data_IF_293279908985
#
_entry.id   IF_293279908985
#
_cell.length_a   1.000
_cell.length_b   1.000
_cell.length_c   1.000
_cell.angle_alpha   90.00
_cell.angle_beta   90.00
_cell.angle_gamma   90.00
#
_symmetry.space_group_name_H-M   'P 1'
#
loop_
_entity.id
_entity.type
_entity.pdbx_description
1 polymer ?
#
# COMPACT_ATOMS: atom_id res chain seq x y z
N UNK A 1 -14.18 8.25 8.35
CA UNK A 1 -12.91 8.04 8.45
C UNK A 1 -11.61 7.31 8.28
N UNK A 2 -11.80 7.19 7.43
CA UNK A 2 -10.82 6.72 6.45
C UNK A 2 -10.01 7.92 6.38
N UNK A 3 -10.50 9.14 5.62
CA UNK A 3 -10.21 10.32 5.08
C UNK A 3 -9.23 10.94 5.54
N UNK A 4 -9.02 10.76 7.15
CA UNK A 4 -8.30 11.82 8.17
C UNK A 4 -7.05 11.70 8.02
N UNK A 5 -6.77 10.04 7.05
CA UNK A 5 -5.32 9.16 8.14
C UNK A 5 -5.19 8.26 6.52
N UNK A 6 -5.53 7.15 6.85
CA UNK A 6 -4.90 5.74 6.01
C UNK A 6 -5.39 6.24 4.40
N UNK A 7 -6.68 7.19 4.28
CA UNK A 7 -7.15 7.32 2.37
C UNK A 7 -6.30 8.66 2.39
N UNK A 8 -6.13 9.25 2.82
CA UNK A 8 -5.04 10.40 2.98
C UNK A 8 -3.96 9.63 2.53
N UNK A 9 -3.47 9.39 3.28
CA UNK A 9 -1.67 8.66 3.13
C UNK A 9 -1.36 8.06 1.84
N UNK A 10 -2.44 7.03 1.59
CA UNK A 10 -2.38 6.13 0.14
C UNK A 10 -2.62 7.29 -1.07
N UNK A 11 -3.56 8.53 -1.05
CA UNK A 11 -3.18 9.78 -1.71
C UNK A 11 -2.60 10.39 -2.15
N UNK A 12 -1.59 10.86 -0.90
CA UNK A 12 -0.83 10.74 -1.22
C UNK A 12 0.75 10.44 -1.52
N UNK A 13 0.81 9.37 -1.46
CA UNK A 13 1.40 8.50 -1.26
C UNK A 13 1.66 8.21 -3.29
N UNK A 14 0.03 7.69 -3.83
CA UNK A 14 0.05 7.34 -5.03
C UNK A 14 0.36 9.18 -6.01
N UNK A 15 0.03 10.07 -5.62
CA UNK A 15 0.67 11.65 -6.03
C UNK A 15 1.49 11.74 -5.91
N UNK A 16 2.27 11.62 -4.99
CA UNK A 16 3.74 11.96 -4.92
C UNK A 16 4.89 10.97 -5.76
N UNK A 17 4.13 9.54 -5.98
CA UNK A 17 4.88 8.64 -6.64
C UNK A 17 5.25 8.86 -8.38
N UNK A 18 4.41 9.66 -8.84
CA UNK A 18 4.49 10.20 -10.25
C UNK A 18 3.76 9.12 -11.45
N UNK A 19 2.53 8.17 -10.74
CA UNK A 19 2.63 7.15 -11.61
C UNK A 19 1.60 7.58 -12.44
N UNK A 20 2.17 6.62 -13.62
CA UNK A 20 1.61 7.04 -15.18
C UNK A 20 0.97 5.55 -15.61
N UNK A 21 0.31 5.25 -16.78
CA UNK A 21 -0.61 4.73 -17.17
C UNK A 21 0.69 3.36 -17.66
N UNK A 22 1.39 3.20 -18.04
CA UNK A 22 2.39 2.09 -18.36
C UNK A 22 3.35 2.05 -17.39
N UNK A 23 3.17 2.89 -16.19
CA UNK A 23 3.87 1.93 -14.88
C UNK A 23 3.14 0.36 -14.32
N UNK A 24 4.48 -0.37 -14.12
CA UNK A 24 4.48 -1.23 -13.63
C UNK A 24 4.58 -1.35 -11.56
N UNK A 25 3.53 -0.81 -10.99
CA UNK A 25 3.57 -0.14 -9.64
C UNK A 25 3.61 -1.68 -8.57
N UNK A 26 4.35 -1.56 -7.96
CA UNK A 26 4.70 -2.53 -7.02
C UNK A 26 3.85 -1.90 -5.62
N UNK A 27 3.64 -2.32 -4.77
CA UNK A 27 3.14 -1.93 -3.13
C UNK A 27 3.02 -3.41 -2.85
N UNK A 28 4.14 -2.56 -1.39
CA UNK A 28 4.37 -3.90 -0.56
C UNK A 28 3.70 -3.31 0.66
N UNK A 29 2.83 -4.75 1.19
CA UNK A 29 2.08 -4.62 2.97
C UNK A 29 0.52 -4.52 2.31
N UNK A 30 -0.30 -4.87 2.16
CA UNK A 30 -1.69 -5.11 2.18
C UNK A 30 -3.12 -4.87 3.71
N UNK A 31 -1.93 -4.27 4.81
CA UNK A 31 -2.69 -3.56 5.61
C UNK A 31 -4.02 -2.71 5.31
N UNK A 32 -3.95 -1.72 6.01
CA UNK A 32 -5.44 -0.71 6.27
C UNK A 32 -4.78 0.53 4.99
N UNK A 33 -3.54 0.96 5.21
CA UNK A 33 -2.73 1.80 4.24
C UNK A 33 -2.86 1.10 2.94
N UNK A 34 -2.27 0.07 3.11
CA UNK A 34 -2.01 -0.53 1.82
C UNK A 34 -2.86 -0.44 0.72
N UNK A 35 -4.38 -0.92 1.06
CA UNK A 35 -5.44 -1.18 0.38
C UNK A 35 -6.26 0.16 -0.20
N UNK A 36 -5.72 1.45 1.02
CA UNK A 36 -5.87 2.48 0.72
C UNK A 36 -4.99 2.99 -0.64
N UNK A 37 -4.25 2.51 -0.34
CA UNK A 37 -2.73 3.20 -1.33
C UNK A 37 -2.96 2.64 -2.88
N UNK A 38 -3.66 1.40 -2.51
CA UNK A 38 -4.27 0.61 -3.63
C UNK A 38 -5.14 1.05 -4.67
N UNK A 39 -6.12 1.68 -4.04
CA UNK A 39 -6.92 2.26 -4.30
C UNK A 39 -6.99 3.43 -4.62
N UNK A 40 -6.02 4.26 -4.26
CA UNK A 40 -5.62 5.48 -4.72
C UNK A 40 -4.49 5.29 -6.13
N UNK A 41 -3.52 4.28 -6.52
CA UNK A 41 -3.05 3.70 -7.56
C UNK A 41 -3.65 3.67 -8.11
N UNK A 42 -5.25 2.71 -8.12
CA UNK A 42 -6.08 2.27 -9.67
C UNK A 42 -6.25 3.62 -10.05
N UNK A 43 -6.59 4.79 -9.54
CA UNK A 43 -7.13 6.19 -10.10
C UNK A 43 -5.92 6.35 -11.27
N UNK A 44 -4.79 6.22 -11.11
CA UNK A 44 -4.09 6.26 -11.74
C UNK A 44 -3.57 5.50 -12.96
N UNK A 45 -4.66 4.62 -13.09
CA UNK A 45 -4.59 3.44 -13.88
C UNK A 45 -3.20 2.28 -14.47
N UNK A 46 -2.50 2.59 -14.00
CA UNK A 46 -1.31 1.86 -14.43
C UNK A 46 -1.15 0.83 -15.36
N UNK A 47 -0.32 0.67 -15.91
CA UNK A 47 -0.17 -1.17 -16.72
C UNK A 47 -0.71 -2.31 -15.53
N UNK A 48 0.40 -2.44 -14.72
CA UNK A 48 0.32 -3.11 -13.84
C UNK A 48 0.20 -2.86 -11.86
N UNK A 49 -0.57 -3.66 -11.50
CA UNK A 49 -0.16 -3.09 -9.99
C UNK A 49 -0.33 -4.50 -9.68
N UNK A 50 1.12 -5.00 -8.93
CA UNK A 50 1.71 -6.35 -8.06
C UNK A 50 1.45 -5.61 -6.60
N UNK A 51 0.64 -6.74 -5.45
CA UNK A 51 0.49 -6.45 -3.87
C UNK A 51 1.41 -7.40 -3.71
N UNK A 52 2.53 -7.56 -2.89
CA UNK A 52 3.13 -7.96 -1.83
C UNK A 52 2.79 -8.06 -0.66
N UNK A 53 1.86 -9.51 0.13
CA UNK A 53 1.70 -9.73 1.31
C UNK A 53 1.47 -11.21 1.52
N UNK A 54 1.85 -11.48 2.87
CA UNK A 54 2.24 -12.60 3.38
C UNK A 54 0.86 -12.87 4.28
N UNK A 55 -0.48 -12.58 4.35
CA UNK A 55 -0.97 -12.69 4.98
C UNK A 55 -2.15 -13.41 4.53
N UNK A 56 -2.76 -14.69 4.15
CA UNK A 56 -2.96 -15.30 3.29
C UNK A 56 -4.80 -14.77 3.32
N UNK A 57 -5.59 -14.40 4.18
CA UNK A 57 -6.69 -13.57 4.41
C UNK A 57 -6.83 -12.26 3.55
N UNK A 58 -6.05 -11.42 3.73
CA UNK A 58 -5.57 -10.28 3.05
C UNK A 58 -5.09 -10.52 1.62
N UNK A 59 -4.56 -11.26 1.39
CA UNK A 59 -4.01 -11.86 -0.25
C UNK A 59 -5.75 -12.31 -0.30
N UNK A 60 -6.24 -13.11 -0.12
CA UNK A 60 -7.63 -13.54 -0.36
C UNK A 60 -8.58 -12.28 -0.46
N UNK A 61 -8.74 -11.61 0.19
CA UNK A 61 -9.41 -9.92 0.12
C UNK A 61 -9.42 -9.50 -0.89
N UNK A 62 -7.82 -9.25 -0.88
CA UNK A 62 -7.42 -8.49 -2.48
C UNK A 62 -7.89 -9.31 -3.54
N UNK A 63 -7.59 -10.37 -3.54
CA UNK A 63 -8.04 -11.77 -5.16
C UNK A 63 -9.99 -11.44 -4.94
N UNK A 64 -10.60 -11.51 -4.19
CA UNK A 64 -11.91 -11.24 -4.34
C UNK A 64 -12.61 -10.08 -4.99
N UNK A 65 -11.90 -8.68 -4.28
CA UNK A 65 -12.16 -7.64 -4.52
C UNK A 65 -11.76 -6.63 -5.21
N UNK A 66 -10.00 -7.13 -5.82
CA UNK A 66 -9.37 -6.80 -6.98
C UNK A 66 -8.87 -7.82 -7.95
N UNK A 67 -9.78 -8.31 -8.58
CA UNK A 67 -9.12 -9.52 -9.25
C UNK A 67 -8.31 -9.06 -10.47
N UNK A 68 -8.13 -7.86 -10.80
CA UNK A 68 -6.76 -7.34 -11.55
C UNK A 68 -5.46 -7.11 -11.01
N UNK A 69 -5.21 -6.85 -9.20
CA UNK A 69 -4.14 -6.80 -9.03
C UNK A 69 -3.46 -8.00 -9.22
N UNK A 70 -2.17 -8.51 -9.39
CA UNK A 70 -1.18 -9.60 -8.82
C UNK A 70 -1.27 -9.47 -7.87
N UNK A 71 -1.23 -10.79 -6.42
CA UNK A 71 -0.99 -10.80 -5.42
C UNK A 71 0.73 -11.75 -5.70
N UNK A 72 1.37 -11.58 -4.53
CA UNK A 72 2.88 -12.15 -4.60
C UNK A 72 3.44 -12.19 -3.15
N UNK A 73 3.67 -13.71 -2.47
CA UNK A 73 4.15 -13.71 -0.53
C UNK A 73 5.72 -13.04 -1.01
N UNK A 74 6.30 -12.37 -0.32
CA UNK A 74 7.63 -11.76 -0.32
C UNK A 74 8.54 -12.54 -0.78
N UNK A 75 8.64 -13.83 0.01
CA UNK A 75 9.54 -14.89 0.02
C UNK A 75 9.51 -14.58 -1.71
N UNK A 76 8.56 -14.80 -2.94
CA UNK A 76 8.90 -14.76 -4.13
C UNK A 76 8.67 -13.19 -4.96
N UNK A 77 8.68 -12.58 -3.98
CA UNK A 77 8.07 -10.87 -5.02
C UNK A 77 9.40 -10.71 -5.79
N UNK A 78 10.40 -10.23 -5.30
CA UNK A 78 11.73 -9.77 -6.15
C UNK A 78 11.44 -10.15 -7.36
N UNK A 79 11.78 -12.17 -7.70
CA UNK A 79 11.55 -13.05 -8.90
C UNK A 79 9.98 -12.67 -9.79
N UNK A 80 8.86 -12.72 -8.94
CA UNK A 80 7.46 -12.53 -9.67
C UNK A 80 7.88 -10.76 -10.33
N UNK A 81 7.89 -10.20 -9.33
CA UNK A 81 8.00 -8.67 -9.85
C UNK A 81 8.64 -8.45 -11.22
N UNK A 82 10.07 -9.14 -11.33
CA UNK A 82 10.99 -8.77 -12.29
C UNK A 82 10.83 -9.51 -13.36
N UNK A 83 9.66 -10.73 -13.48
CA UNK A 83 9.29 -11.27 -14.15
C UNK A 83 8.36 -10.81 -14.89
N UNK A 84 7.33 -9.86 -14.17
CA UNK A 84 6.14 -9.04 -14.29
C UNK A 84 6.50 -7.64 -14.75
N UNK A 85 7.44 -7.33 -15.35
CA UNK A 85 7.85 -6.20 -15.44
C UNK A 85 8.25 -5.90 -16.61
N UNK A 86 8.33 -4.60 -17.17
CA UNK A 86 8.96 -4.94 -18.89
C UNK A 86 10.21 -4.15 -18.82
N UNK A 87 10.88 -3.53 -17.38
CA UNK A 87 11.99 -3.10 -17.50
C UNK A 87 12.95 -3.44 -16.40
N UNK A 88 12.50 -4.62 -16.24
CA UNK A 88 13.32 -5.71 -15.21
C UNK A 88 13.25 -5.26 -13.70
N UNK A 89 12.06 -4.74 -13.62
CA UNK A 89 11.48 -4.49 -12.19
C UNK A 89 10.81 -3.75 -12.38
N UNK A 90 10.19 -3.05 -10.99
CA UNK A 90 8.61 -2.50 -10.66
C UNK A 90 9.34 -0.71 -11.22
N UNK A 91 8.53 -0.13 -12.35
CA UNK A 91 8.75 1.62 -12.34
C UNK A 91 8.20 2.21 -11.38
N UNK A 92 7.60 1.94 -10.19
CA UNK A 92 7.42 2.84 -9.04
C UNK A 92 6.90 1.24 -7.60
N UNK A 93 7.46 1.82 -6.81
CA UNK A 93 7.93 0.77 -5.55
C UNK A 93 6.91 1.48 -4.40
N UNK A 94 6.23 0.92 -4.06
CA UNK A 94 5.61 2.14 -2.74
C UNK A 94 5.28 0.82 -1.23
N UNK A 95 6.17 1.24 -0.43
CA UNK A 95 6.25 0.58 0.64
C UNK A 95 5.47 1.17 1.64
N UNK A 96 4.99 0.03 2.61
CA UNK A 96 3.50 0.38 2.89
C UNK A 96 3.17 -0.66 4.48
N UNK A 97 4.34 -1.65 4.39
CA UNK A 97 4.34 -2.28 5.16
C UNK A 97 4.95 -2.39 6.69
N UNK A 98 6.61 -1.56 6.56
CA UNK A 98 7.04 -1.33 7.69
C UNK A 98 7.97 -2.18 8.33
N UNK A 99 8.26 -3.42 8.03
CA UNK A 99 8.79 -4.46 8.54
C UNK A 99 10.44 -4.09 7.99
N UNK A 100 11.35 -4.83 8.89
CA UNK A 100 12.56 -4.41 8.65
C UNK A 100 12.97 -5.07 7.40
N UNK A 101 12.89 -5.78 6.98
CA UNK A 101 12.99 -6.59 5.09
C UNK A 101 12.40 -5.83 4.15
N UNK A 102 11.35 -5.07 4.66
CA UNK A 102 10.49 -4.83 3.40
C UNK A 102 11.24 -3.27 2.23
N UNK A 103 11.84 -2.68 3.19
CA UNK A 103 12.84 -1.92 2.61
C UNK A 103 13.62 -1.95 1.77
N UNK A 104 14.54 -2.73 2.28
CA UNK A 104 15.10 -3.63 1.44
C UNK A 104 14.74 -3.92 -0.14
N UNK A 105 13.48 -5.31 0.27
CA UNK A 105 13.02 -5.94 -0.32
C UNK A 105 11.76 -4.60 -1.79
N UNK A 106 11.98 -3.28 -1.35
CA UNK A 106 11.39 -2.41 -2.27
C UNK A 106 11.99 -1.89 -3.05
N UNK A 107 13.23 -1.91 -3.10
CA UNK A 107 14.17 -1.28 -3.37
C UNK A 107 15.39 -2.41 -4.71
N UNK A 108 15.03 -3.20 -4.16
CA UNK A 108 15.38 -4.68 -5.00
C UNK A 108 14.81 -4.65 -5.95
N UNK A 109 13.38 -4.85 -6.25
CA UNK A 109 12.21 -4.34 -6.84
C UNK A 109 11.96 -3.67 -7.84
N UNK A 110 12.56 -2.90 -7.41
CA UNK A 110 12.43 -1.43 -7.97
C UNK A 110 13.80 -1.66 -9.72
N UNK A 111 13.23 -1.02 -10.58
CA UNK A 111 14.06 -1.38 -11.97
C UNK A 111 15.13 0.76 -11.23
N UNK A 112 16.46 0.02 -13.02
CA UNK A 112 16.53 1.71 -12.51
C UNK A 112 16.10 2.72 -13.40
N UNK A 113 16.39 3.49 -12.48
CA UNK A 113 15.40 4.96 -12.17
C UNK A 113 13.94 4.95 -12.20
N UNK A 114 13.61 4.00 -11.43
CA UNK A 114 12.26 3.74 -10.50
C UNK A 114 11.96 4.89 -9.28
N UNK A 115 10.99 5.02 -8.91
CA UNK A 115 10.69 5.84 -7.81
C UNK A 115 10.35 4.95 -6.82
N UNK A 116 10.74 4.78 -5.56
CA UNK A 116 10.64 4.50 -4.48
C UNK A 116 10.09 5.13 -3.21
N UNK A 117 8.78 4.95 -3.05
CA UNK A 117 7.92 5.57 -1.98
C UNK A 117 8.10 5.30 -0.89
N UNK A 118 8.56 5.46 0.73
CA UNK A 118 8.64 4.85 1.80
C UNK A 118 7.17 5.40 2.61
N UNK A 119 6.38 4.96 2.53
CA UNK A 119 4.76 5.57 3.12
C UNK A 119 5.20 4.94 4.59
N UNK A 120 5.53 3.89 5.02
CA UNK A 120 5.49 3.27 6.43
C UNK A 120 6.26 3.73 7.03
N UNK A 121 6.05 3.94 8.58
CA UNK A 121 6.83 4.07 9.87
C UNK A 121 7.62 3.09 9.96
N UNK A 122 8.78 3.57 10.49
CA UNK A 122 9.75 2.24 11.08
C UNK A 122 10.35 2.36 12.24
N UNK A 123 10.52 1.95 13.07
CA UNK A 123 10.91 1.86 14.59
C UNK A 123 12.76 1.77 14.48
N UNK A 124 13.06 1.76 13.27
CA UNK A 124 14.50 1.46 13.65
C UNK A 124 15.09 2.54 12.11
N UNK A 125 16.67 2.89 12.37
CA UNK A 125 17.29 3.53 11.33
C UNK A 125 17.19 1.76 10.19
N UNK A 126 16.76 2.64 8.78
CA UNK A 126 16.89 1.90 7.60
C UNK A 126 18.21 1.80 7.10
N UNK A 127 19.04 1.34 6.32
CA UNK A 127 19.83 1.44 5.80
C UNK A 127 20.06 1.62 4.14
N UNK A 128 20.73 2.40 3.31
CA UNK A 128 20.68 2.53 1.97
C UNK A 128 22.44 1.97 1.90
N UNK A 129 22.18 0.65 0.78
CA UNK A 129 23.57 0.08 1.04
C UNK A 129 23.80 0.24 -0.40
N UNK A 130 24.52 1.99 -0.47
CA UNK A 130 25.19 2.59 -1.65
C UNK A 130 25.94 1.54 -2.96
N UNK A 131 26.57 0.82 -2.09
CA UNK A 131 27.29 -0.02 -3.31
C UNK A 131 26.41 -0.88 -4.08
N UNK A 132 25.62 -1.57 -3.23
CA UNK A 132 24.72 -2.34 -4.11
C UNK A 132 23.47 -1.78 -5.00
N UNK A 133 23.32 -0.39 -4.67
CA UNK A 133 22.62 0.51 -5.61
C UNK A 133 23.54 1.06 -6.54
N UNK A 134 24.51 0.66 -6.58
CA UNK A 134 25.37 1.77 -8.01
C UNK A 134 24.82 1.19 -9.05
N UNK A 135 24.26 2.35 -9.58
CA UNK A 135 23.38 2.08 -11.19
C UNK A 135 21.92 2.17 -11.40
N UNK A 136 21.51 1.89 -10.15
CA UNK A 136 20.53 1.68 -10.20
C UNK A 136 19.36 3.13 -10.55
N UNK A 137 20.23 4.25 -9.89
CA UNK A 137 19.18 6.04 -10.00
C UNK A 137 18.43 5.97 -9.49
N UNK A 138 17.96 5.42 -8.38
CA UNK A 138 16.52 5.66 -7.66
C UNK A 138 16.18 6.97 -6.97
N UNK A 139 15.17 7.39 -7.01
CA UNK A 139 14.43 8.52 -6.20
C UNK A 139 13.54 7.52 -5.41
N UNK A 140 14.06 7.99 -3.60
CA UNK A 140 12.97 7.86 -2.65
C UNK A 140 12.52 9.26 -2.61
N UNK A 141 11.17 8.60 -1.95
CA UNK A 141 10.47 9.49 -1.46
C UNK A 141 9.82 8.97 -0.14
N UNK A 142 9.95 10.39 0.98
CA UNK A 142 9.28 9.86 2.42
C UNK A 142 8.46 11.38 2.86
N UNK A 143 7.68 10.79 3.71
CA UNK A 143 7.15 11.97 4.41
C UNK A 143 5.58 11.67 5.33
N UNK A 144 5.21 12.37 6.40
CA UNK A 144 3.96 12.53 6.68
C UNK A 144 3.31 13.19 6.02
N UNK A 145 1.91 12.58 6.23
CA UNK A 145 0.46 13.42 5.86
C UNK A 145 -0.10 14.11 7.14
N UNK A 146 -0.58 14.93 7.22
CA UNK A 146 -1.40 15.74 8.03
C UNK A 146 -2.93 15.75 7.45
N UNK A 147 -3.41 14.69 7.17
CA UNK A 147 -5.01 15.19 6.72
C UNK A 147 -5.18 16.24 5.41
N UNK A 148 -4.04 15.80 4.34
CA UNK A 148 -4.00 16.28 3.42
C UNK A 148 -5.30 16.10 2.13
N UNK A 149 -5.71 16.69 1.01
CA UNK A 149 -6.49 16.12 0.31
C UNK A 149 -7.87 15.68 0.67
N UNK A 150 -8.13 15.88 2.18
CA UNK A 150 -9.06 15.07 2.02
C UNK A 150 -10.41 15.43 1.45
N UNK A 151 -10.88 17.17 1.32
CA UNK A 151 -12.16 17.01 0.35
C UNK A 151 -11.92 16.66 -0.93
N UNK A 152 -10.74 16.42 -1.63
CA UNK A 152 -10.49 15.83 -3.05
C UNK A 152 -11.19 14.08 -3.10
N UNK A 153 -10.72 13.52 -2.07
CA UNK A 153 -10.65 11.99 -1.75
C UNK A 153 -12.10 11.87 -0.97
N UNK A 154 -12.98 12.76 -0.59
CA UNK A 154 -14.27 12.62 -0.03
C UNK A 154 -15.10 12.89 -1.33
N UNK A 155 -14.67 13.83 -2.49
CA UNK A 155 -15.86 14.09 -3.42
C UNK A 155 -15.30 12.86 -4.35
N UNK A 156 -14.21 12.21 -4.17
CA UNK A 156 -13.95 10.72 -5.22
C UNK A 156 -14.92 9.77 -4.61
N UNK A 157 -15.09 9.56 -3.45
CA UNK A 157 -15.64 8.80 -2.76
C UNK A 157 -17.31 8.82 -3.33
N UNK A 158 -17.78 10.38 -2.86
CA UNK A 158 -19.08 10.50 -3.03
C UNK A 158 -19.63 10.42 -4.89
N UNK A 159 -18.25 10.40 -5.72
CA UNK A 159 -18.44 9.97 -7.99
C UNK A 159 -18.41 8.61 -7.62
N UNK A 160 -18.49 7.82 -6.45
CA UNK A 160 -18.00 6.72 -6.63
C UNK A 160 -16.99 6.16 -7.32
N UNK A 161 -15.68 6.96 -7.18
CA UNK A 161 -14.44 6.48 -7.81
C UNK A 161 -13.45 5.65 -6.83
N UNK A 162 -14.00 5.97 -5.68
CA UNK A 162 -13.05 5.41 -4.29
C UNK A 162 -14.53 4.82 -4.07
N UNK A 163 -14.12 3.32 -3.60
CA UNK A 163 -15.14 2.55 -3.26
C UNK A 163 -14.34 1.91 -1.57
N UNK A 164 -14.58 2.77 -0.92
CA UNK A 164 -14.09 2.12 0.37
C UNK A 164 -14.96 1.34 1.63
N UNK A 165 -15.94 1.16 1.01
CA UNK A 165 -16.84 0.35 2.07
C UNK A 165 -16.62 -1.11 1.96
N UNK A 166 -15.89 -1.81 1.10
CA UNK A 166 -15.29 -2.87 1.11
C UNK A 166 -14.51 -3.25 2.76
N UNK A 167 -13.59 -2.19 3.16
CA UNK A 167 -12.60 -2.12 4.19
C UNK A 167 -13.39 -2.16 5.59
N UNK A 168 -14.24 -1.86 5.95
CA UNK A 168 -15.06 -1.93 7.02
C UNK A 168 -15.34 -2.77 7.18
N UNK A 169 -14.87 -3.43 7.63
CA UNK A 169 -14.98 -5.32 7.90
C UNK A 169 -15.46 -5.61 9.09
N UNK A 170 -15.87 -4.82 10.06
CA UNK A 170 -15.99 -4.68 11.32
C UNK A 170 -17.28 -3.45 12.14
N UNK A 171 -18.19 -3.64 13.01
CA UNK A 171 -18.44 -2.42 13.73
C UNK A 171 -18.65 -3.04 15.41
N UNK A 172 -17.96 -1.91 16.05
CA UNK A 172 -18.64 -2.07 17.50
C UNK A 172 -19.51 -0.97 18.04
N UNK A 173 -20.27 -1.49 19.36
CA UNK A 173 -20.82 -0.11 19.59
C UNK A 173 -19.40 0.48 20.63
N UNK A 174 -19.51 1.77 21.46
CA UNK A 174 -18.93 2.50 21.87
C UNK A 174 -17.99 1.92 23.21
N UNK A 175 -19.46 1.54 23.85
CA UNK A 175 -19.05 0.67 25.19
C UNK A 175 -18.14 -1.16 24.89
N UNK A 176 -18.19 -1.22 23.56
CA UNK A 176 -17.12 -2.75 23.92
C UNK A 176 -15.85 -2.01 23.05
N UNK A 177 -15.40 -1.09 23.27
CA UNK A 177 -14.65 -0.56 22.40
C UNK A 177 -13.16 -1.34 22.48
N UNK A 178 -12.52 -1.84 23.86
CA UNK A 178 -11.63 -2.79 24.22
C UNK A 178 -11.19 -4.17 23.06
N UNK A 179 -12.79 -4.78 22.73
CA UNK A 179 -12.52 -5.93 21.87
C UNK A 179 -12.54 -5.68 20.35
N UNK A 180 -12.91 -4.27 20.25
CA UNK A 180 -12.68 -3.73 19.21
C UNK A 180 -10.81 -3.72 18.68
N UNK A 181 -10.55 -2.90 19.40
CA UNK A 181 -8.77 -3.01 19.79
C UNK A 181 -8.33 -4.28 20.00
N UNK A 182 -8.67 -5.25 21.15
CA UNK A 182 -8.37 -6.76 20.65
C UNK A 182 -8.16 -7.49 19.28
N UNK A 183 -9.44 -7.53 18.64
CA UNK A 183 -9.62 -7.88 17.48
C UNK A 183 -8.71 -7.30 16.26
N UNK A 184 -8.67 -5.77 15.80
CA UNK A 184 -7.24 -5.56 15.45
C UNK A 184 -5.99 -5.19 15.93
N UNK A 185 -5.62 -5.41 17.47
CA UNK A 185 -4.47 -5.75 17.41
C UNK A 185 -3.82 -7.23 17.02
N UNK A 186 -4.81 -8.51 17.35
CA UNK A 186 -4.32 -9.41 17.16
C UNK A 186 -4.63 -9.78 15.21
N UNK A 187 -5.39 -9.31 14.58
CA UNK A 187 -5.86 -9.15 12.77
C UNK A 187 -6.44 -10.33 13.12
N UNK A 188 -7.60 -10.54 14.05
CA UNK A 188 -8.25 -12.14 13.83
C UNK A 188 -9.61 -10.98 12.34
N UNK A 189 -10.65 -12.35 12.10
CA UNK A 189 -11.41 -12.64 11.21
C UNK A 189 -11.51 -11.92 10.51
N UNK A 190 -9.92 -11.83 9.66
CA UNK A 190 -9.40 -10.90 8.42
C UNK A 190 -9.82 -9.76 8.59
N UNK A 191 -9.80 -8.80 9.91
CA UNK A 191 -10.11 -7.34 9.87
C UNK A 191 -9.21 -6.11 9.20
N UNK A 192 -10.10 -5.69 8.49
CA UNK A 192 -9.13 -4.04 7.76
C UNK A 192 -9.25 -3.35 8.48
N UNK A 193 -10.54 -2.80 8.52
CA UNK A 193 -11.01 -1.62 9.67
C UNK A 193 -12.40 -1.95 10.48
N UNK A 194 -11.92 -1.07 11.59
CA UNK A 194 -13.28 -1.19 12.86
C UNK A 194 -14.08 0.20 12.62
N UNK A 195 -14.94 -0.26 12.59
CA UNK A 195 -16.40 1.26 13.11
C UNK A 195 -16.53 1.51 14.30
N UNK A 196 -15.89 2.65 15.10
CA UNK A 196 -17.17 2.10 16.49
C UNK A 196 -18.53 3.07 16.68
N UNK A 197 -19.21 2.94 16.72
CA UNK A 197 -20.49 3.63 17.04
C UNK A 197 -20.33 4.49 18.15
N UNK A 198 -21.02 5.54 18.29
CA UNK A 198 -20.93 6.66 19.40
C UNK A 198 -22.59 6.61 19.77
#
# INVERSE_FOLDING_TARGET
MLVGDVLATGYWAAHISQITEDDTVLIIGAGPTGICTLLCVMLKKPKRIIMCEKDEKRIGFIKEHYPQVLTVPPEECKKFTLANSEHGGADVVLEVAGAEATFRLAWECARPNAIVTVVALYDKAQILPLPDMYGKNLTFKTGGVDGCHCEETLKLIAEGRLDTEPLLTHTYPLCRIEEAYELFENKRDGVIKVAVEC
#
